data_IF_435208380200
#
_entry.id   IF_435208380200
#
_cell.length_a   1.000
_cell.length_b   1.000
_cell.length_c   1.000
_cell.angle_alpha   90.00
_cell.angle_beta   90.00
_cell.angle_gamma   90.00
#
_symmetry.space_group_name_H-M   'P 1'
#
loop_
_entity.id
_entity.type
_entity.pdbx_description
1 polymer ?
#
# COMPACT_ATOMS: atom_id res chain seq x y z
N UNK A 1 -15.66 -13.97 -36.55
CA UNK A 1 -14.95 -12.84 -36.32
C UNK A 1 -15.84 -11.19 -36.04
N UNK A 2 -15.72 -10.51 -34.85
CA UNK A 2 -16.27 -9.42 -35.18
C UNK A 2 -15.30 -8.38 -35.06
N UNK A 3 -15.40 -7.07 -35.73
CA UNK A 3 -14.58 -6.33 -36.23
C UNK A 3 -14.89 -4.92 -35.01
N UNK A 4 -13.93 -4.95 -34.36
CA UNK A 4 -13.78 -3.81 -33.63
C UNK A 4 -14.10 -2.19 -34.89
N UNK A 5 -15.18 -1.71 -34.51
CA UNK A 5 -15.71 -0.72 -35.23
C UNK A 5 -15.19 0.84 -34.53
N UNK A 6 -14.09 1.15 -35.61
CA UNK A 6 -13.57 2.46 -34.84
C UNK A 6 -14.41 3.34 -34.94
N UNK A 7 -14.72 4.38 -34.23
CA UNK A 7 -14.93 5.37 -33.94
C UNK A 7 -14.71 6.30 -35.23
N UNK A 8 -15.30 7.41 -36.07
CA UNK A 8 -14.78 8.41 -36.93
C UNK A 8 -13.60 9.17 -36.30
N UNK A 9 -13.77 9.46 -35.03
CA UNK A 9 -13.18 10.39 -34.44
C UNK A 9 -11.50 9.83 -33.69
N UNK A 10 -11.67 8.55 -33.77
CA UNK A 10 -10.70 7.74 -33.59
C UNK A 10 -9.36 7.47 -34.88
N UNK A 11 -10.07 7.24 -36.26
CA UNK A 11 -9.55 7.76 -37.25
C UNK A 11 -9.34 9.24 -37.51
N UNK A 12 -10.22 10.36 -37.24
CA UNK A 12 -9.25 11.80 -36.98
C UNK A 12 -8.25 11.97 -35.90
N UNK A 13 -8.00 11.17 -35.43
CA UNK A 13 -6.75 11.47 -34.13
C UNK A 13 -7.57 12.46 -32.96
N UNK A 14 -8.82 12.41 -32.70
CA UNK A 14 -9.58 12.88 -32.12
C UNK A 14 -9.53 12.39 -30.80
N UNK A 15 -8.83 11.90 -29.69
CA UNK A 15 -8.43 10.77 -28.61
C UNK A 15 -8.97 11.36 -27.57
N UNK A 16 -8.86 12.81 -27.56
CA UNK A 16 -9.33 13.76 -26.53
C UNK A 16 -10.68 13.93 -26.49
N UNK A 17 -11.40 13.74 -27.14
CA UNK A 17 -13.45 13.70 -27.11
C UNK A 17 -13.59 12.36 -27.16
N UNK A 18 -13.05 11.27 -27.09
CA UNK A 18 -13.06 9.86 -27.05
C UNK A 18 -13.31 10.00 -25.43
N UNK A 19 -12.08 10.13 -24.68
CA UNK A 19 -11.88 10.45 -23.57
C UNK A 19 -12.80 11.13 -22.95
N UNK A 20 -13.43 12.10 -23.09
CA UNK A 20 -14.19 12.86 -22.51
C UNK A 20 -15.70 12.02 -22.52
N UNK A 21 -15.99 11.67 -23.26
CA UNK A 21 -17.09 11.01 -23.52
C UNK A 21 -16.97 9.24 -22.39
N UNK A 22 -15.35 9.05 -22.69
CA UNK A 22 -15.43 7.47 -21.60
C UNK A 22 -14.85 8.06 -20.23
N UNK A 23 -15.79 8.65 -19.54
CA UNK A 23 -15.87 9.07 -18.21
C UNK A 23 -15.64 7.80 -17.54
N UNK A 24 -14.28 7.75 -16.82
CA UNK A 24 -13.95 6.61 -15.88
C UNK A 24 -15.41 7.17 -14.55
N UNK A 25 -16.06 6.05 -14.59
CA UNK A 25 -16.59 5.89 -13.50
C UNK A 25 -16.10 5.51 -12.46
N UNK A 26 -15.22 6.37 -11.83
CA UNK A 26 -14.16 5.98 -10.95
C UNK A 26 -15.35 6.15 -9.51
N UNK A 27 -16.22 5.24 -9.44
CA UNK A 27 -16.72 5.02 -8.58
C UNK A 27 -16.20 5.10 -7.59
N UNK A 28 -16.47 6.50 -6.17
CA UNK A 28 -15.83 6.48 -5.35
C UNK A 28 -16.62 6.18 -4.16
N UNK A 29 -16.82 4.96 -4.52
CA UNK A 29 -17.10 4.04 -2.88
C UNK A 29 -16.32 4.08 -2.02
N UNK A 30 -17.43 5.05 -0.64
CA UNK A 30 -16.84 5.20 0.68
C UNK A 30 -16.79 3.51 1.00
N UNK A 31 -15.46 3.03 1.49
CA UNK A 31 -15.28 1.92 2.09
C UNK A 31 -15.94 1.62 3.12
N UNK A 32 -16.94 0.74 3.53
CA UNK A 32 -17.86 0.04 4.33
C UNK A 32 -16.97 0.22 5.58
N UNK A 33 -17.10 1.25 6.52
CA UNK A 33 -16.99 1.07 8.29
C UNK A 33 -17.14 -0.18 8.14
N UNK A 34 -16.09 -0.72 8.87
CA UNK A 34 -15.53 -2.35 9.30
C UNK A 34 -16.49 -2.93 10.77
N UNK A 35 -17.47 -3.45 10.03
CA UNK A 35 -18.26 -3.85 11.37
C UNK A 35 -18.01 -4.80 12.24
N UNK A 36 -17.01 -5.59 12.13
CA UNK A 36 -16.17 -6.53 13.20
C UNK A 36 -15.13 -5.03 14.03
N UNK A 37 -15.65 -5.51 15.00
CA UNK A 37 -14.76 -4.58 15.85
C UNK A 37 -13.24 -5.13 16.22
N UNK A 38 -12.68 -6.14 15.88
CA UNK A 38 -10.90 -6.41 15.51
C UNK A 38 -10.71 -6.24 14.35
N UNK A 39 -11.39 -5.73 13.22
CA UNK A 39 -11.13 -5.16 12.24
C UNK A 39 -11.11 -3.64 12.09
N UNK A 40 -11.85 -3.15 12.90
CA UNK A 40 -11.88 -1.67 13.33
C UNK A 40 -10.51 -1.38 14.40
N UNK A 41 -9.96 -2.16 15.41
CA UNK A 41 -9.36 -1.89 16.29
C UNK A 41 -8.08 -2.59 15.76
N UNK A 42 -7.90 -3.13 14.79
CA UNK A 42 -6.42 -3.25 13.93
C UNK A 42 -6.44 -1.95 12.31
N UNK A 43 -7.78 -1.71 12.32
CA UNK A 43 -7.06 -0.66 10.94
C UNK A 43 -6.79 1.12 11.83
N UNK A 44 -7.63 0.91 13.14
CA UNK A 44 -7.04 1.95 14.51
C UNK A 44 -6.08 1.98 14.87
N UNK A 45 -5.31 0.91 15.19
CA UNK A 45 -3.85 0.92 15.30
C UNK A 45 -3.08 1.04 14.36
N UNK A 46 -3.27 0.19 12.82
CA UNK A 46 -2.78 1.00 11.59
C UNK A 46 -2.53 2.64 11.15
N UNK A 47 -3.69 3.09 11.50
CA UNK A 47 -3.98 4.91 11.81
C UNK A 47 -3.24 5.65 12.43
N UNK A 48 -3.03 5.17 14.04
CA UNK A 48 -2.53 5.24 15.11
C UNK A 48 -1.58 5.58 14.78
N UNK A 49 -0.39 6.34 14.88
CA UNK A 49 1.30 6.34 15.09
C UNK A 49 1.65 5.92 16.35
N UNK A 50 0.55 6.39 17.48
CA UNK A 50 0.86 6.20 18.84
C UNK A 50 0.83 4.47 19.40
N UNK A 51 0.82 3.77 18.91
CA UNK A 51 0.79 2.78 19.25
C UNK A 51 2.09 2.26 18.79
N UNK A 52 3.74 2.05 19.34
CA UNK A 52 4.78 1.81 18.92
C UNK A 52 5.60 2.95 18.33
N UNK A 53 4.93 4.23 19.26
CA UNK A 53 5.95 5.68 18.58
C UNK A 53 7.52 5.71 20.08
N UNK A 54 6.93 4.33 20.88
CA UNK A 54 8.55 3.96 21.45
C UNK A 54 9.50 2.54 21.19
N UNK A 55 8.68 2.02 19.98
CA UNK A 55 9.46 1.00 19.12
C UNK A 55 10.45 2.29 17.69
N UNK A 56 9.91 2.88 18.02
CA UNK A 56 10.42 4.31 16.77
C UNK A 56 10.96 5.33 17.20
N UNK A 57 11.39 5.06 18.60
CA UNK A 57 12.25 6.11 19.62
C UNK A 57 13.99 5.77 18.90
N UNK A 58 14.91 6.59 19.10
CA UNK A 58 16.35 6.83 18.91
C UNK A 58 16.64 5.45 19.95
N UNK A 59 16.73 5.48 21.12
CA UNK A 59 16.75 4.54 21.89
C UNK A 59 16.44 3.17 21.63
N UNK A 60 15.02 3.04 21.29
CA UNK A 60 14.60 1.56 20.77
C UNK A 60 15.49 0.93 19.69
N UNK A 61 15.85 1.93 18.56
CA UNK A 61 16.78 1.42 17.42
C UNK A 61 18.14 1.03 18.00
N UNK A 62 18.69 2.08 18.61
CA UNK A 62 19.64 1.70 19.32
C UNK A 62 20.06 0.19 20.25
N UNK A 63 18.83 -0.08 20.64
CA UNK A 63 18.60 -1.85 21.35
C UNK A 63 18.87 -2.35 20.55
N UNK A 64 18.10 -2.11 19.51
CA UNK A 64 18.07 -3.74 17.86
C UNK A 64 18.64 -3.52 17.52
N UNK A 65 19.69 -2.73 17.22
CA UNK A 65 21.15 -2.84 16.56
C UNK A 65 22.09 -3.28 17.52
N UNK A 66 22.55 -3.57 18.92
CA UNK A 66 22.88 -3.75 19.68
C UNK A 66 22.80 -5.42 19.77
N UNK A 67 21.20 -5.68 19.99
CA UNK A 67 21.24 -7.14 19.77
C UNK A 67 21.80 -7.58 18.54
N UNK A 68 21.08 -6.94 17.62
CA UNK A 68 21.77 -7.54 15.97
C UNK A 68 23.09 -7.67 16.15
N UNK A 69 23.59 -6.84 16.29
CA UNK A 69 25.36 -7.06 16.49
C UNK A 69 25.91 -8.11 17.68
N UNK A 70 25.61 -8.10 18.30
CA UNK A 70 25.54 -9.87 19.05
C UNK A 70 25.47 -10.65 18.76
N UNK A 71 24.17 -10.51 18.09
CA UNK A 71 23.88 -11.67 17.09
C UNK A 71 24.90 -12.11 16.23
N UNK A 72 25.59 -11.37 15.72
CA UNK A 72 26.19 -11.81 14.49
C UNK A 72 27.44 -11.81 14.85
N UNK A 73 27.72 -11.15 16.06
CA UNK A 73 29.46 -11.38 16.40
C UNK A 73 29.35 -13.06 17.54
N UNK A 74 28.07 -13.24 18.15
CA UNK A 74 28.04 -14.81 18.61
C UNK A 74 27.19 -15.48 18.06
N UNK A 75 27.58 -15.41 16.48
CA UNK A 75 26.98 -16.51 15.54
C UNK A 75 27.88 -17.38 15.67
N UNK A 76 28.17 -18.90 15.87
CA UNK A 76 29.04 -19.60 15.89
C UNK A 76 29.75 -19.64 14.46
N UNK A 77 30.80 -19.93 14.33
CA UNK A 77 31.23 -19.70 12.97
C UNK A 77 31.83 -21.00 12.78
N UNK A 78 30.17 -21.78 12.13
CA UNK A 78 30.20 -23.37 12.15
C UNK A 78 29.63 -22.80 10.32
N UNK A 79 30.49 -22.73 9.73
CA UNK A 79 30.45 -22.70 8.03
C UNK A 79 31.40 -23.50 7.11
N UNK A 80 32.19 -24.17 7.66
CA UNK A 80 33.31 -24.55 7.03
C UNK A 80 32.83 -26.33 7.27
#
# INVERSE_FOLDING_TARGET
MSAKTFSRDFAQGQIKKLRRIRQPLALQVPLPTPRNPVARALAQRAVSSGSGKHIRSQGAQRRSDKVALGKWLHRPTDME
#
